data_IF_025317008460
#
_entry.id   IF_025317008460
#
_cell.length_a   1.000
_cell.length_b   1.000
_cell.length_c   1.000
_cell.angle_alpha   90.00
_cell.angle_beta   90.00
_cell.angle_gamma   90.00
#
_symmetry.space_group_name_H-M   'P 1'
#
loop_
_entity.id
_entity.type
_entity.pdbx_description
1 polymer ?
#
# COMPACT_ATOMS: atom_id res chain seq x y z
N UNK A 1 -42.33 10.20 -22.25
CA UNK A 1 -41.32 9.07 -21.95
C UNK A 1 -40.26 8.88 -21.18
N UNK A 2 -40.17 9.02 -20.39
CA UNK A 2 -39.31 9.56 -19.00
C UNK A 2 -38.28 7.79 -19.02
N UNK A 3 -36.86 8.34 -19.67
CA UNK A 3 -35.87 7.04 -19.69
C UNK A 3 -35.74 7.13 -18.22
N UNK A 4 -36.35 6.65 -17.54
CA UNK A 4 -36.01 6.11 -15.92
C UNK A 4 -34.31 5.24 -16.15
N UNK A 5 -33.18 5.73 -15.44
CA UNK A 5 -32.20 5.46 -15.64
C UNK A 5 -32.39 4.08 -14.55
N UNK A 6 -31.94 3.28 -15.13
CA UNK A 6 -32.24 1.76 -13.75
C UNK A 6 -31.01 1.96 -12.77
N UNK A 7 -31.07 2.22 -11.68
CA UNK A 7 -30.27 2.49 -10.48
C UNK A 7 -29.23 0.99 -10.56
N UNK A 8 -28.46 1.07 -10.66
CA UNK A 8 -27.47 -0.16 -10.35
C UNK A 8 -27.38 -0.48 -8.65
N UNK A 9 -27.88 -1.63 -8.82
CA UNK A 9 -28.00 -2.93 -7.55
C UNK A 9 -26.89 -3.38 -6.77
N UNK A 10 -25.99 -2.58 -7.31
CA UNK A 10 -24.64 -2.73 -5.85
C UNK A 10 -24.55 -1.88 -5.02
N UNK A 11 -25.06 -2.17 -3.56
CA UNK A 11 -24.24 -1.78 -2.57
C UNK A 11 -23.30 -2.04 -1.82
N UNK A 12 -22.24 -0.92 -1.61
CA UNK A 12 -21.46 -1.39 -0.35
C UNK A 12 -22.40 -1.81 0.86
N UNK A 13 -21.49 -2.65 1.71
CA UNK A 13 -22.06 -3.44 2.64
C UNK A 13 -21.77 -1.93 3.75
N UNK A 14 -22.95 -1.56 4.74
CA UNK A 14 -23.15 -0.11 5.45
C UNK A 14 -22.33 -0.67 6.98
N UNK A 15 -21.90 -1.66 7.46
CA UNK A 15 -21.75 -1.97 8.98
C UNK A 15 -19.88 -1.92 8.30
N UNK A 16 -19.71 -2.24 7.06
CA UNK A 16 -18.11 -2.11 6.61
C UNK A 16 -17.74 -1.05 6.51
N UNK A 17 -18.63 -0.01 5.77
CA UNK A 17 -18.55 1.63 5.46
C UNK A 17 -18.59 2.01 7.13
N UNK A 18 -19.30 2.08 8.20
CA UNK A 18 -19.34 2.24 9.18
C UNK A 18 -18.33 1.58 10.33
N UNK A 19 -17.67 0.77 10.01
CA UNK A 19 -16.83 0.51 10.76
C UNK A 19 -15.07 0.99 9.69
N UNK A 20 -15.21 1.21 8.92
CA UNK A 20 -14.05 2.31 8.08
C UNK A 20 -13.95 3.37 8.28
N UNK A 21 -15.15 4.17 9.08
CA UNK A 21 -15.28 5.47 9.27
C UNK A 21 -14.24 5.80 10.28
N UNK A 22 -14.11 5.03 11.11
CA UNK A 22 -13.08 5.52 12.02
C UNK A 22 -11.52 4.36 11.92
N UNK A 23 -10.76 4.69 11.02
CA UNK A 23 -9.13 4.15 11.48
C UNK A 23 -8.19 4.80 12.05
N UNK A 24 -7.27 3.95 12.28
CA UNK A 24 -6.05 4.57 12.69
C UNK A 24 -5.36 5.61 12.21
N UNK A 25 -5.18 5.35 10.77
CA UNK A 25 -5.40 6.33 9.62
C UNK A 25 -5.43 7.53 9.60
N UNK A 26 -7.19 7.75 9.78
CA UNK A 26 -7.76 8.52 9.93
C UNK A 26 -7.72 9.35 10.90
N UNK A 27 -7.22 8.53 12.31
CA UNK A 27 -6.87 9.43 13.31
C UNK A 27 -5.47 10.35 12.94
N UNK A 28 -4.75 9.62 12.70
CA UNK A 28 -3.30 9.82 12.64
C UNK A 28 -3.19 11.30 11.81
N UNK A 29 -4.27 11.27 10.65
CA UNK A 29 -4.26 12.69 9.74
C UNK A 29 -4.99 13.72 10.62
N UNK A 30 -5.82 13.18 11.16
CA UNK A 30 -6.40 14.61 12.20
C UNK A 30 -5.84 15.20 12.82
N UNK A 31 -4.50 14.44 13.43
CA UNK A 31 -3.25 14.63 14.37
C UNK A 31 -2.37 15.70 13.72
N UNK A 32 -1.57 15.06 12.51
CA UNK A 32 -1.24 15.76 11.52
C UNK A 32 -1.60 17.04 11.11
N UNK A 33 -3.11 17.04 10.85
CA UNK A 33 -3.22 18.30 10.44
C UNK A 33 -3.55 19.73 11.55
N UNK A 34 -3.71 18.80 12.98
CA UNK A 34 -3.94 20.08 13.91
C UNK A 34 -2.04 19.95 15.07
N UNK A 35 -1.14 19.68 13.87
CA UNK A 35 0.35 19.93 14.35
C UNK A 35 0.27 21.51 13.96
N UNK A 36 -0.46 22.50 13.21
CA UNK A 36 -0.29 23.62 12.95
C UNK A 36 0.45 24.58 14.03
N UNK A 37 1.62 24.84 14.26
CA UNK A 37 1.86 26.34 14.39
C UNK A 37 3.66 25.81 15.34
N UNK A 38 4.39 24.81 15.33
CA UNK A 38 5.25 24.62 16.10
C UNK A 38 6.71 25.53 15.32
N UNK A 39 6.97 26.53 16.10
CA UNK A 39 7.96 26.87 16.16
C UNK A 39 9.62 26.37 15.88
N UNK A 40 9.61 26.15 14.54
CA UNK A 40 11.09 24.99 14.16
C UNK A 40 11.28 24.22 14.53
N UNK A 41 10.21 23.26 15.15
CA UNK A 41 10.29 21.55 15.84
C UNK A 41 10.02 20.83 14.42
N UNK A 42 10.74 19.99 14.79
CA UNK A 42 10.49 18.39 13.45
C UNK A 42 9.08 17.87 14.00
N UNK A 43 8.43 17.41 13.45
CA UNK A 43 7.94 15.84 13.54
C UNK A 43 8.18 14.59 13.27
N UNK A 44 8.02 13.71 14.84
CA UNK A 44 8.27 12.88 14.68
C UNK A 44 7.11 11.89 14.76
N UNK A 45 7.25 11.15 13.22
CA UNK A 45 5.87 10.35 12.81
C UNK A 45 6.40 8.87 13.49
N UNK A 46 5.15 8.22 14.81
CA UNK A 46 5.35 6.92 15.12
C UNK A 46 4.37 6.15 14.50
N UNK A 47 3.39 6.57 14.02
CA UNK A 47 2.43 5.80 13.31
C UNK A 47 2.19 5.26 11.56
N UNK A 48 3.71 5.59 11.12
CA UNK A 48 3.88 5.38 10.00
C UNK A 48 4.70 3.86 10.07
N UNK A 49 3.64 2.68 9.74
CA UNK A 49 4.14 1.69 9.16
C UNK A 49 5.01 1.14 7.90
N UNK A 50 5.00 2.22 7.13
CA UNK A 50 5.76 1.89 5.76
C UNK A 50 7.17 2.68 6.41
N UNK A 51 8.27 1.19 6.37
CA UNK A 51 9.73 2.05 6.48
C UNK A 51 10.59 2.67 5.30
N UNK A 52 9.90 2.35 4.30
CA UNK A 52 10.68 3.45 3.07
C UNK A 52 10.22 4.55 3.08
N UNK A 53 8.98 5.45 4.04
CA UNK A 53 8.70 6.68 4.05
C UNK A 53 10.66 7.50 4.83
N UNK A 54 10.89 6.79 5.71
CA UNK A 54 12.46 7.25 6.06
C UNK A 54 13.45 6.84 5.20
N UNK A 55 14.47 8.13 4.74
CA UNK A 55 15.37 7.52 3.87
C UNK A 55 16.72 6.75 4.37
N UNK A 56 16.56 6.58 5.84
CA UNK A 56 17.59 5.57 6.10
C UNK A 56 17.44 3.87 5.82
N UNK A 57 15.93 3.84 5.63
CA UNK A 57 15.88 1.85 5.43
C UNK A 57 15.31 2.23 3.61
N UNK A 58 16.56 1.74 3.39
CA UNK A 58 16.97 1.37 1.87
C UNK A 58 16.76 -0.19 1.49
N UNK A 59 16.38 -0.36 0.47
CA UNK A 59 16.49 -1.95 -0.26
C UNK A 59 17.63 -2.42 -0.37
N UNK A 60 18.35 -3.53 -0.29
CA UNK A 60 19.64 -3.62 -0.17
C UNK A 60 20.05 -4.05 -1.59
N UNK A 61 21.50 -3.17 -2.27
CA UNK A 61 21.59 -3.54 -3.63
C UNK A 61 21.25 -5.01 -4.52
N UNK A 62 21.79 -5.71 -3.70
CA UNK A 62 21.50 -7.09 -4.35
C UNK A 62 20.18 -7.67 -4.94
N UNK A 63 19.20 -6.77 -3.64
CA UNK A 63 17.49 -6.85 -4.52
C UNK A 63 17.16 -6.49 -5.71
N UNK A 64 17.88 -4.88 -5.59
CA UNK A 64 17.82 -4.53 -6.98
C UNK A 64 18.25 -4.60 -8.44
N UNK A 65 19.58 -5.75 -7.83
CA UNK A 65 20.01 -6.01 -8.82
C UNK A 65 19.32 -7.11 -9.48
N UNK A 66 18.89 -8.05 -8.41
CA UNK A 66 17.94 -9.51 -8.97
C UNK A 66 16.77 -8.93 -9.75
N UNK A 67 16.41 -7.86 -9.13
CA UNK A 67 15.28 -7.16 -10.34
C UNK A 67 15.76 -7.43 -11.49
N UNK A 68 17.12 -6.15 -11.91
CA UNK A 68 17.25 -5.86 -13.11
C UNK A 68 17.74 -7.23 -13.86
N UNK A 69 18.40 -8.32 -13.15
CA UNK A 69 18.71 -9.69 -13.75
C UNK A 69 17.48 -10.32 -14.14
N UNK A 70 16.71 -10.25 -13.61
CA UNK A 70 15.38 -10.90 -13.92
C UNK A 70 14.59 -9.88 -14.92
N UNK A 71 14.35 -8.82 -15.45
CA UNK A 71 13.71 -8.04 -16.52
C UNK A 71 15.11 -8.09 -17.60
N UNK A 72 16.37 -8.58 -17.57
CA UNK A 72 17.08 -8.80 -18.45
C UNK A 72 16.78 -10.01 -19.27
N UNK A 73 16.65 -10.88 -17.90
CA UNK A 73 16.55 -12.25 -18.45
C UNK A 73 15.42 -12.18 -19.42
N UNK A 74 14.29 -12.05 -19.82
CA UNK A 74 13.18 -12.12 -19.87
C UNK A 74 12.26 -13.50 -19.57
N UNK A 75 12.96 -14.22 -18.43
CA UNK A 75 12.65 -15.42 -18.27
C UNK A 75 11.07 -15.81 -17.27
N UNK A 76 10.93 -14.48 -16.76
CA UNK A 76 10.07 -14.60 -16.03
C UNK A 76 8.66 -13.40 -16.23
N UNK A 77 8.39 -13.20 -17.77
CA UNK A 77 7.33 -12.62 -18.11
C UNK A 77 5.97 -13.41 -18.17
N UNK A 78 5.94 -14.45 -17.96
CA UNK A 78 4.56 -15.47 -17.94
C UNK A 78 3.96 -16.14 -16.85
N UNK A 79 3.03 -15.98 -16.83
CA UNK A 79 2.07 -16.47 -15.64
C UNK A 79 2.99 -17.59 -14.71
N UNK A 80 3.10 -17.39 -13.61
CA UNK A 80 3.37 -18.60 -12.88
C UNK A 80 2.89 -19.43 -12.19
N UNK A 81 2.78 -20.92 -11.55
CA UNK A 81 1.96 -21.52 -11.12
C UNK A 81 1.00 -21.12 -10.09
N UNK A 82 0.08 -21.46 -9.48
CA UNK A 82 -0.55 -20.83 -8.73
C UNK A 82 -0.22 -20.36 -7.41
N UNK A 83 0.70 -21.19 -7.04
CA UNK A 83 1.62 -21.34 -5.63
C UNK A 83 2.71 -20.82 -5.38
N UNK A 84 3.40 -19.79 -7.15
CA UNK A 84 4.85 -19.36 -7.02
C UNK A 84 5.64 -20.25 -7.98
N UNK A 85 6.73 -20.42 -8.35
CA UNK A 85 7.89 -20.58 -9.17
C UNK A 85 8.49 -21.47 -7.78
N UNK A 86 9.20 -22.85 -8.48
CA UNK A 86 9.64 -23.52 -7.56
C UNK A 86 11.06 -22.90 -6.99
N UNK A 87 11.62 -22.50 -7.79
CA UNK A 87 12.95 -21.62 -7.35
C UNK A 87 12.90 -21.02 -6.11
N UNK A 88 11.84 -20.20 -6.38
CA UNK A 88 11.53 -18.98 -5.41
C UNK A 88 11.22 -19.65 -4.11
N UNK A 89 10.22 -20.62 -4.13
CA UNK A 89 9.72 -21.57 -3.04
C UNK A 89 10.32 -22.74 -2.06
N UNK A 90 11.54 -22.71 -2.54
CA UNK A 90 12.85 -23.70 -1.84
C UNK A 90 13.66 -22.85 -1.11
N UNK A 91 13.41 -21.64 -1.33
CA UNK A 91 14.19 -20.45 -0.22
C UNK A 91 13.64 -19.43 0.65
N UNK A 92 12.26 -19.88 0.91
CA UNK A 92 11.71 -19.75 2.09
C UNK A 92 10.95 -20.25 2.89
#
# INVERSE_FOLDING_TARGET
MENECKKWGFRGNEELNAASAMSIRSVLYKLIDNISGNEGKRTIHLALDDPSVFPCFRTTPLAENAIVDAVRSAQFNCYPPAVGILPARRYV
#
